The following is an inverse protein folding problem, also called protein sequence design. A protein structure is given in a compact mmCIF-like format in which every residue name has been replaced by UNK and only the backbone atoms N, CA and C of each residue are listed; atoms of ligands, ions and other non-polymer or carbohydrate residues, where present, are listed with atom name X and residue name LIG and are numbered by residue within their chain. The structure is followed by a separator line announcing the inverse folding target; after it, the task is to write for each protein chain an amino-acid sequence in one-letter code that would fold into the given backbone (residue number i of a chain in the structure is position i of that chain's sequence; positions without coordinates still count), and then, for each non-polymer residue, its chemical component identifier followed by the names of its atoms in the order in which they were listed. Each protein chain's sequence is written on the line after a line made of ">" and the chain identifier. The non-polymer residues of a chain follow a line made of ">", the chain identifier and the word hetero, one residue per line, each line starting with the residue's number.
data_IF_645306100724
#
_entry.id   IF_645306100724
#
_cell.length_a   1.000
_cell.length_b   1.000
_cell.length_c   1.000
_cell.angle_alpha   90.00
_cell.angle_beta   90.00
_cell.angle_gamma   90.00
#
_symmetry.space_group_name_H-M   'P 1'
#
loop_
_entity.id
_entity.type
_entity.pdbx_description
1 polymer ?
#
# COMPACT_ATOMS: atom_id res chain seq x y z
N UNK A 1 -4.91 8.71 -6.57
CA UNK A 1 -4.85 8.78 -8.12
C UNK A 1 -3.40 9.02 -8.29
N UNK A 2 -2.06 8.11 -8.80
CA UNK A 2 -0.98 8.88 -9.10
C UNK A 2 -1.15 9.05 -10.85
N UNK A 3 -2.31 10.18 -11.29
CA UNK A 3 -2.60 10.25 -12.55
C UNK A 3 -1.05 10.28 -13.38
N UNK A 4 0.24 10.65 -12.96
CA UNK A 4 1.35 10.73 -13.19
C UNK A 4 1.80 9.03 -13.55
N UNK A 5 1.56 8.16 -13.19
CA UNK A 5 2.07 6.96 -13.17
C UNK A 5 0.64 5.98 -14.06
N UNK A 6 0.04 6.28 -14.17
CA UNK A 6 -0.97 5.93 -15.44
C UNK A 6 -0.17 6.48 -17.02
N UNK A 7 -0.27 7.24 -16.93
CA UNK A 7 0.18 7.98 -18.17
C UNK A 7 1.81 7.60 -18.34
N UNK A 8 2.20 7.57 -17.65
CA UNK A 8 3.79 7.06 -17.92
C UNK A 8 3.92 5.45 -18.06
N UNK A 9 3.22 4.37 -17.65
CA UNK A 9 2.93 3.11 -17.61
C UNK A 9 2.32 2.98 -19.31
N UNK A 10 1.51 4.20 -19.71
CA UNK A 10 1.24 4.06 -21.35
C UNK A 10 2.03 4.06 -21.93
N UNK A 11 3.01 5.31 -22.03
CA UNK A 11 4.22 5.81 -22.71
C UNK A 11 4.86 4.70 -23.09
N UNK A 12 5.04 3.98 -22.17
CA UNK A 12 6.15 2.74 -21.96
C UNK A 12 5.15 1.69 -22.39
N UNK A 13 4.35 1.48 -22.75
CA UNK A 13 3.66 0.46 -23.05
C UNK A 13 3.31 0.70 -24.29
N UNK A 14 3.29 1.79 -25.04
CA UNK A 14 2.95 1.68 -26.18
C UNK A 14 4.03 2.33 -27.33
N UNK A 15 5.57 2.62 -26.55
CA UNK A 15 6.78 2.24 -26.95
C UNK A 15 7.06 0.97 -26.89
N UNK A 16 6.97 0.09 -25.98
CA UNK A 16 7.29 -1.76 -26.40
C UNK A 16 6.41 -2.01 -27.33
N UNK A 17 5.11 -2.04 -27.47
CA UNK A 17 4.40 -2.50 -28.64
C UNK A 17 5.20 -2.33 -30.21
N UNK A 18 5.23 -0.54 -30.05
CA UNK A 18 5.85 -0.53 -31.16
C UNK A 18 6.97 -1.30 -31.76
N UNK A 19 7.92 -1.08 -30.61
CA UNK A 19 9.54 -1.92 -31.18
C UNK A 19 9.17 -3.43 -31.03
N UNK A 20 8.09 -3.61 -30.56
CA UNK A 20 7.63 -5.29 -30.85
C UNK A 20 7.40 -5.75 -32.40
N UNK A 21 6.88 -4.45 -32.54
CA UNK A 21 6.37 -4.71 -34.04
C UNK A 21 7.00 -4.37 -35.21
N UNK A 22 8.91 -4.12 -34.87
CA UNK A 22 9.73 -3.42 -35.33
C UNK A 22 10.41 -4.90 -35.36
N UNK A 23 10.19 -5.94 -34.91
CA UNK A 23 10.97 -7.19 -34.75
C UNK A 23 12.06 -7.31 -33.52
N UNK A 24 12.13 -6.36 -32.54
CA UNK A 24 13.27 -5.94 -31.56
C UNK A 24 12.43 -7.27 -30.26
N UNK A 25 14.04 -7.67 -30.09
CA UNK A 25 13.70 -9.03 -29.09
C UNK A 25 13.60 -8.29 -27.99
N UNK A 26 12.87 -8.45 -26.44
CA UNK A 26 12.46 -8.04 -25.50
C UNK A 26 13.78 -7.70 -24.85
N UNK A 27 14.93 -8.32 -24.75
CA UNK A 27 16.40 -7.43 -24.79
C UNK A 27 16.87 -6.72 -24.89
N UNK A 28 16.65 -6.08 -26.41
CA UNK A 28 16.99 -5.01 -26.80
C UNK A 28 15.99 -3.74 -26.58
N UNK A 29 14.69 -4.10 -26.71
CA UNK A 29 13.92 -3.00 -26.49
C UNK A 29 13.66 -3.09 -25.22
N UNK A 30 14.44 -3.57 -23.71
CA UNK A 30 15.15 -2.77 -22.39
C UNK A 30 16.21 -1.93 -22.59
N UNK A 31 17.28 -2.49 -23.19
CA UNK A 31 18.28 -1.45 -23.61
C UNK A 31 17.81 -0.04 -23.93
N UNK A 32 17.09 -0.39 -25.31
CA UNK A 32 16.88 1.32 -26.17
C UNK A 32 15.59 1.79 -25.27
N UNK A 33 15.27 1.42 -24.64
CA UNK A 33 14.05 2.11 -23.45
C UNK A 33 14.09 2.51 -22.14
N UNK A 34 15.97 2.30 -21.62
CA UNK A 34 16.53 2.00 -20.35
C UNK A 34 15.44 1.98 -19.25
N UNK A 35 14.57 0.67 -19.83
CA UNK A 35 13.29 0.22 -18.96
C UNK A 35 14.03 -1.35 -18.34
N UNK A 36 13.47 -1.34 -16.92
CA UNK A 36 14.05 -2.64 -16.44
C UNK A 36 13.91 -3.79 -17.29
N UNK A 37 14.42 -5.10 -17.05
CA UNK A 37 13.69 -5.98 -18.23
C UNK A 37 12.42 -6.61 -17.58
N UNK A 38 11.86 -6.54 -16.71
CA UNK A 38 10.83 -7.02 -15.80
C UNK A 38 9.63 -5.70 -16.06
N UNK A 39 10.03 -4.58 -16.40
CA UNK A 39 9.18 -3.88 -16.86
C UNK A 39 8.49 -4.26 -18.07
N UNK A 40 9.89 -4.19 -19.18
CA UNK A 40 9.27 -4.66 -20.46
C UNK A 40 8.31 -5.94 -20.42
N UNK A 41 8.39 -6.74 -19.71
CA UNK A 41 7.84 -8.59 -19.50
C UNK A 41 6.78 -8.07 -19.35
N UNK A 42 6.80 -7.10 -18.17
CA UNK A 42 5.02 -7.27 -17.55
C UNK A 42 3.97 -6.61 -18.96
N UNK A 43 4.87 -5.38 -18.85
CA UNK A 43 3.96 -4.15 -20.02
C UNK A 43 3.63 -5.24 -21.43
N UNK A 44 4.65 -5.72 -21.85
CA UNK A 44 4.60 -6.58 -23.15
C UNK A 44 3.21 -7.65 -23.22
N UNK A 45 2.92 -8.02 -21.52
CA UNK A 45 1.66 -9.20 -21.68
C UNK A 45 0.54 -8.40 -21.29
N UNK A 46 0.46 -7.22 -21.18
CA UNK A 46 -1.06 -6.32 -21.08
C UNK A 46 -1.27 -5.77 -22.02
N UNK A 47 -3.00 -6.04 -21.88
CA UNK A 47 -3.06 -5.45 -23.13
C UNK A 47 -4.04 -3.70 -22.29
N UNK A 48 -4.44 -2.89 -22.89
CA UNK A 48 -4.99 -1.69 -23.15
C UNK A 48 -6.05 -1.89 -21.54
N UNK A 49 -7.15 -2.04 -21.77
CA UNK A 49 -8.06 -2.74 -20.51
C UNK A 49 -7.33 -3.08 -19.21
N UNK A 50 -6.36 -4.15 -19.52
CA UNK A 50 -5.63 -4.22 -18.81
C UNK A 50 -4.82 -3.41 -17.56
N UNK A 51 -3.98 -2.38 -18.83
CA UNK A 51 -3.03 -1.35 -18.48
C UNK A 51 -3.53 -0.09 -17.30
N UNK A 52 -4.93 0.24 -17.76
CA UNK A 52 -5.78 0.87 -17.25
C UNK A 52 -6.29 0.21 -15.94
N UNK A 53 -6.87 -0.95 -15.98
CA UNK A 53 -6.66 -1.42 -14.88
C UNK A 53 -6.28 -1.75 -13.69
N UNK A 54 -4.67 -1.87 -14.38
CA UNK A 54 -3.73 -1.94 -13.26
C UNK A 54 -3.33 -0.40 -12.79
N UNK A 55 -3.35 0.51 -13.09
CA UNK A 55 -3.88 1.71 -12.26
C UNK A 55 -4.52 1.74 -10.92
N UNK A 56 -5.72 1.10 -11.17
CA UNK A 56 -6.53 0.82 -10.36
C UNK A 56 -6.99 0.17 -9.90
N UNK A 57 -6.25 -0.25 -9.83
CA UNK A 57 -5.97 -1.83 -8.70
C UNK A 57 -5.48 -1.13 -7.59
N UNK A 58 -6.64 -1.57 -6.78
CA UNK A 58 -6.15 -0.94 -4.68
C UNK A 58 -5.11 -2.04 -4.78
N UNK A 59 -3.92 -1.59 -4.20
CA UNK A 59 -3.03 -2.52 -3.49
C UNK A 59 -3.94 -3.72 -2.46
N UNK A 60 -3.35 -4.80 -2.79
CA UNK A 60 -4.22 -5.77 -1.55
C UNK A 60 -4.09 -5.16 -0.02
N UNK A 61 -5.20 -4.48 0.43
CA UNK A 61 -5.43 -4.09 1.59
C UNK A 61 -4.96 -5.53 2.38
N UNK A 62 -4.51 -6.12 2.84
CA UNK A 62 -4.02 -6.75 3.43
C UNK A 62 -5.14 -6.07 5.33
N UNK A 63 -5.88 -6.61 5.11
CA UNK A 63 -6.48 -6.25 6.31
C UNK A 63 -5.44 -6.16 7.68
N UNK A 64 -4.95 -5.21 8.23
CA UNK A 64 -4.66 -4.99 9.34
C UNK A 64 -5.75 -6.39 10.59
N UNK A 65 -4.60 -7.09 11.01
CA UNK A 65 -5.33 -8.02 11.85
C UNK A 65 -6.07 -6.59 13.21
N UNK A 66 -5.11 -5.30 13.86
CA UNK A 66 -5.86 -4.37 13.69
C UNK A 66 -7.23 -3.83 13.85
N UNK A 67 -7.28 -4.06 12.43
CA UNK A 67 -8.79 -2.73 12.36
C UNK A 67 -10.22 -3.12 12.90
N UNK A 68 -10.38 -4.70 13.23
CA UNK A 68 -11.16 -4.96 13.66
C UNK A 68 -11.18 -4.16 15.32
N UNK A 69 -9.99 -3.65 15.68
CA UNK A 69 -10.11 -2.69 16.98
C UNK A 69 -10.02 -1.04 16.89
N UNK A 70 -10.08 -0.52 15.35
CA UNK A 70 -10.25 0.79 15.34
C UNK A 70 -10.37 1.30 16.06
N UNK A 71 -11.96 1.54 16.66
CA UNK A 71 -12.64 2.14 17.30
C UNK A 71 -12.59 2.11 18.24
N UNK A 72 -12.40 0.88 19.28
CA UNK A 72 -11.43 1.04 20.77
C UNK A 72 -10.30 1.79 21.08
N UNK A 73 -9.40 1.75 20.17
CA UNK A 73 -7.97 2.50 20.00
C UNK A 73 -8.63 3.89 19.99
N UNK A 74 -9.30 4.47 18.66
CA UNK A 74 -9.88 5.39 18.66
C UNK A 74 -10.11 6.71 19.43
N UNK A 75 -11.00 5.66 20.57
CA UNK A 75 -11.60 6.12 21.91
C UNK A 75 -11.00 6.20 22.66
N UNK A 76 -10.01 5.21 23.22
CA UNK A 76 -8.69 5.45 23.87
C UNK A 76 -8.00 6.71 24.17
N UNK A 77 -7.29 6.74 22.76
CA UNK A 77 -6.68 7.91 22.26
C UNK A 77 -7.59 9.06 22.67
N UNK A 78 -8.60 9.61 22.02
CA UNK A 78 -9.84 10.43 22.17
C UNK A 78 -9.75 10.54 24.73
N UNK A 79 -10.15 9.62 24.79
CA UNK A 79 -10.32 9.56 26.40
C UNK A 79 -9.36 9.89 27.40
N UNK A 80 -8.08 8.82 26.89
CA UNK A 80 -6.79 9.05 27.43
C UNK A 80 -5.87 9.34 26.57
N UNK A 81 -5.54 10.44 26.00
CA UNK A 81 -4.62 10.84 24.96
C UNK A 81 -2.92 10.71 25.89
N UNK A 82 -3.15 10.36 26.94
CA UNK A 82 -1.76 10.09 27.98
C UNK A 82 -1.13 8.50 27.49
N UNK A 83 -2.07 7.96 26.67
CA UNK A 83 -2.09 6.31 26.99
C UNK A 83 -0.82 6.36 26.28
N UNK A 84 0.51 5.50 26.20
CA UNK A 84 1.34 4.72 25.45
C UNK A 84 1.14 3.83 25.07
N UNK A 85 1.05 3.31 23.38
CA UNK A 85 0.96 2.07 22.97
C UNK A 85 1.15 0.96 23.39
N UNK A 86 2.32 0.88 24.60
CA UNK A 86 1.88 -0.39 25.58
C UNK A 86 0.62 -0.34 26.29
N UNK A 87 0.56 0.56 27.11
CA UNK A 87 -0.77 0.80 27.88
C UNK A 87 -2.17 -0.05 27.08
N UNK A 88 -2.10 0.97 25.81
CA UNK A 88 -3.74 0.81 24.55
C UNK A 88 -3.11 -0.87 24.11
N UNK A 89 -2.03 -1.81 24.28
CA UNK A 89 -2.04 -3.00 23.65
C UNK A 89 -2.43 -3.67 24.94
N UNK A 90 -1.71 -3.63 26.40
CA UNK A 90 -2.83 -4.14 27.27
C UNK A 90 -3.90 -4.99 27.82
N UNK A 91 -4.47 -2.68 27.66
CA UNK A 91 -6.25 -2.86 27.38
C UNK A 91 -6.76 -3.29 26.35
N UNK A 92 -6.28 -3.62 25.02
CA UNK A 92 -6.96 -4.24 23.87
C UNK A 92 -7.18 -5.85 24.32
N UNK A 93 -5.65 -6.26 25.05
CA UNK A 93 -5.73 -7.48 25.38
C UNK A 93 -6.76 -7.74 26.59
N UNK A 94 -6.72 -6.99 27.52
CA UNK A 94 -7.87 -7.37 28.52
C UNK A 94 -9.11 -7.47 28.22
N UNK A 95 -9.38 -6.56 27.14
CA UNK A 95 -10.74 -6.23 26.93
C UNK A 95 -11.54 -6.88 25.93
N UNK A 96 -10.83 -7.74 25.47
CA UNK A 96 -11.04 -8.66 24.38
C UNK A 96 -10.23 -10.00 24.15
N UNK A 97 -11.16 -11.14 24.35
CA UNK A 97 -10.70 -12.70 24.53
C UNK A 97 -10.10 -12.99 23.22
N UNK A 98 -10.62 -12.24 21.80
CA UNK A 98 -9.98 -12.98 20.84
C UNK A 98 -8.70 -11.56 20.38
N UNK A 99 -8.15 -11.33 21.40
CA UNK A 99 -7.13 -10.08 20.74
C UNK A 99 -5.88 -11.03 20.24
N UNK A 100 -5.22 -10.44 18.83
CA UNK A 100 -4.55 -11.36 18.39
C UNK A 100 -2.91 -11.09 18.94
N UNK A 101 -2.14 -12.31 18.79
CA UNK A 101 -0.48 -12.13 18.75
C UNK A 101 -0.14 -11.29 18.19
N UNK A 102 0.32 -10.05 18.96
CA UNK A 102 0.95 -8.81 17.77
C UNK A 102 2.12 -8.34 18.80
N UNK A 103 2.91 -7.93 18.29
CA UNK A 103 4.12 -7.19 19.04
C UNK A 103 4.20 -6.06 19.27
N UNK A 104 4.38 -5.51 19.99
CA UNK A 104 4.24 -3.81 20.65
C UNK A 104 4.24 -3.22 19.66
N UNK A 105 5.57 -3.63 18.63
CA UNK A 105 5.56 -2.48 17.64
C UNK A 105 4.65 -2.39 16.70
N UNK A 106 3.82 -3.53 16.32
CA UNK A 106 2.99 -3.93 15.57
C UNK A 106 1.88 -2.42 15.63
N UNK A 107 1.87 -2.66 17.16
CA UNK A 107 0.15 -1.51 18.17
C UNK A 107 0.83 -0.53 17.66
N UNK A 108 2.34 -0.31 17.97
CA UNK A 108 2.71 1.42 18.17
C UNK A 108 2.36 1.52 16.39
N UNK A 109 2.51 1.24 15.33
CA UNK A 109 2.56 1.27 13.96
C UNK A 109 0.88 1.73 14.12
N UNK A 110 0.12 0.65 14.62
CA UNK A 110 -1.14 1.03 14.16
C UNK A 110 -1.69 2.54 15.02
N UNK A 111 -1.19 2.63 16.11
CA UNK A 111 -2.09 3.80 17.06
C UNK A 111 -1.56 4.93 16.22
N UNK A 112 -0.08 4.76 15.98
CA UNK A 112 0.10 5.78 14.75
C UNK A 112 -0.71 6.45 13.23
N UNK A 113 -0.94 5.20 12.76
CA UNK A 113 -1.70 4.84 11.84
C UNK A 113 -2.93 5.56 12.03
N UNK A 114 -3.90 5.42 13.20
CA UNK A 114 -5.29 6.50 13.99
C UNK A 114 -5.09 7.22 14.12
N UNK A 115 -3.91 7.77 15.24
CA UNK A 115 -3.31 9.26 15.08
C UNK A 115 -3.20 10.28 13.62
N UNK A 116 -2.67 9.48 13.13
CA UNK A 116 -2.63 10.58 11.40
C UNK A 116 -3.99 10.15 10.38
N UNK A 117 -4.43 8.75 10.80
CA UNK A 117 -5.87 9.23 9.89
C UNK A 117 -7.00 9.86 10.67
N UNK A 118 -7.23 9.98 11.60
CA UNK A 118 -8.78 11.00 12.68
C UNK A 118 -7.63 12.65 13.23
N UNK A 119 -6.73 12.55 12.50
CA UNK A 119 -5.59 13.90 13.21
C UNK A 119 -5.67 14.25 14.95
N UNK A 120 -5.52 12.75 15.59
CA UNK A 120 -5.44 12.94 16.72
C UNK A 120 -4.19 13.16 17.22
N UNK A 121 -4.06 14.42 18.35
CA UNK A 121 -2.40 15.04 18.58
C UNK A 121 -1.61 13.86 19.27
N UNK A 122 -0.62 13.28 18.90
CA UNK A 122 0.43 12.81 19.63
C UNK A 122 1.29 13.97 20.49
N UNK A 123 0.74 13.89 22.00
CA UNK A 123 1.30 14.80 22.78
C UNK A 123 2.94 13.82 22.92
N UNK A 124 3.76 15.24 22.61
CA UNK A 124 5.21 15.39 22.80
C UNK A 124 5.55 15.53 24.38
#
# INVERSE_FOLDING_TARGET
>A
MDAKKITEDYHDWHNIAELRLLGLSRSQIAKKLQLPPGRVMRLSRLNVDELLQHGNRPRPSYSCRLDPYEESVKHLLITCPYYSSTQIHEYLKENNPSFPKVCEKTVFNYVKKIRKRYDIPARV
#
